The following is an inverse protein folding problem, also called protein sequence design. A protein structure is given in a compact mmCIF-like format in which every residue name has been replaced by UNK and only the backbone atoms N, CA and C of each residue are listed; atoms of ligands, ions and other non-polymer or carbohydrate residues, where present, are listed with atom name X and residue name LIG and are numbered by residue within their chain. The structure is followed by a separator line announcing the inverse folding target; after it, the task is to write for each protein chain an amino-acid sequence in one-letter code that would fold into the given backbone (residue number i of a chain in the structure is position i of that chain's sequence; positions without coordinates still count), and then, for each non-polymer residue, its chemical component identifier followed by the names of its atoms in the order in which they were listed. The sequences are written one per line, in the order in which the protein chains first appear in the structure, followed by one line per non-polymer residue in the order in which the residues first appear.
data_IF_226636988073
#
_entry.id   IF_226636988073
#
_cell.length_a   1.000
_cell.length_b   1.000
_cell.length_c   1.000
_cell.angle_alpha   90.00
_cell.angle_beta   90.00
_cell.angle_gamma   90.00
#
_symmetry.space_group_name_H-M   'P 1'
#
loop_
_entity.id
_entity.type
_entity.pdbx_description
1 polymer ?
#
# COMPACT_ATOMS: atom_id res chain seq x y z
N UNK A 1 -11.05 11.77 -6.05
CA UNK A 1 -11.52 10.36 -6.87
C UNK A 1 -10.51 10.14 -7.46
N UNK A 2 -10.20 9.11 -8.01
CA UNK A 2 -8.91 8.76 -8.54
C UNK A 2 -9.09 8.40 -9.89
N UNK A 3 -8.46 9.33 -10.37
CA UNK A 3 -8.86 9.25 -12.31
C UNK A 3 -7.32 8.46 -12.46
N UNK A 4 -7.22 8.14 -14.14
CA UNK A 4 -6.32 7.63 -15.11
C UNK A 4 -5.31 8.91 -14.90
N UNK A 5 -5.13 10.24 -14.76
CA UNK A 5 -4.15 11.39 -14.65
C UNK A 5 -3.10 11.21 -13.31
N UNK A 6 -4.34 10.72 -12.27
CA UNK A 6 -3.39 10.46 -11.15
C UNK A 6 -2.55 9.35 -11.25
N UNK A 7 -2.87 8.08 -11.66
CA UNK A 7 -2.11 7.49 -11.82
C UNK A 7 -0.87 7.17 -12.63
N UNK A 8 -1.03 8.35 -13.91
CA UNK A 8 -0.23 8.38 -14.67
C UNK A 8 0.88 9.49 -13.77
N UNK A 9 0.41 10.62 -12.91
CA UNK A 9 1.37 11.23 -12.30
C UNK A 9 2.14 10.63 -11.31
N UNK A 10 1.34 9.58 -10.30
CA UNK A 10 1.68 8.75 -9.50
C UNK A 10 3.10 7.73 -10.17
N UNK A 11 2.55 7.56 -11.22
CA UNK A 11 3.48 6.05 -11.64
C UNK A 11 4.77 6.94 -12.27
N UNK A 12 4.85 8.47 -12.17
CA UNK A 12 6.12 9.23 -12.90
C UNK A 12 7.22 9.20 -11.68
N UNK A 13 6.57 9.82 -11.05
CA UNK A 13 6.69 10.30 -9.52
C UNK A 13 7.04 8.68 -8.82
N UNK A 14 6.51 7.71 -8.68
CA UNK A 14 7.13 6.78 -7.80
C UNK A 14 8.27 5.99 -8.21
N UNK A 15 8.22 5.96 -10.01
CA UNK A 15 9.64 5.04 -10.82
C UNK A 15 10.85 5.79 -10.31
N UNK A 16 10.94 7.19 -9.39
CA UNK A 16 12.51 7.63 -8.99
C UNK A 16 13.12 6.96 -7.71
N UNK A 17 12.06 5.99 -7.10
CA UNK A 17 12.19 5.31 -5.60
C UNK A 17 11.68 3.77 -5.76
N UNK A 18 10.91 3.04 -7.21
CA UNK A 18 11.21 1.55 -7.41
C UNK A 18 11.86 1.24 -8.19
N UNK A 19 11.52 -0.26 -7.93
CA UNK A 19 12.41 -0.59 -9.26
C UNK A 19 11.14 -1.52 -10.29
N UNK A 20 11.31 -1.36 -11.13
CA UNK A 20 10.09 -1.67 -12.34
C UNK A 20 10.35 -3.61 -11.89
N UNK A 21 9.34 -3.73 -10.99
CA UNK A 21 9.53 -5.65 -10.77
C UNK A 21 9.21 -6.18 -11.89
N UNK A 22 9.84 -6.67 -13.00
CA UNK A 22 9.26 -7.97 -13.92
C UNK A 22 8.58 -8.41 -13.90
N UNK A 23 6.84 -8.97 -15.01
CA UNK A 23 6.70 -10.15 -14.58
C UNK A 23 7.34 -11.49 -14.69
N UNK A 24 6.91 -12.10 -13.95
CA UNK A 24 7.16 -13.39 -13.97
C UNK A 24 6.20 -15.16 -14.64
N UNK A 25 6.61 -15.39 -15.63
CA UNK A 25 5.84 -16.36 -16.02
C UNK A 25 5.84 -17.85 -14.97
N UNK A 26 5.18 -18.52 -14.34
CA UNK A 26 5.17 -19.15 -13.45
C UNK A 26 4.71 -20.81 -13.90
N UNK A 27 5.52 -21.68 -14.63
CA UNK A 27 4.96 -22.98 -15.16
C UNK A 27 4.42 -23.80 -14.12
N UNK A 28 4.82 -23.79 -12.90
CA UNK A 28 4.04 -24.43 -12.17
C UNK A 28 2.60 -24.20 -11.96
N UNK A 29 2.22 -22.57 -11.47
CA UNK A 29 0.90 -22.65 -11.16
C UNK A 29 -0.44 -22.49 -12.94
N UNK A 30 0.81 -22.12 -14.01
CA UNK A 30 0.56 -22.26 -14.85
C UNK A 30 -0.55 -23.86 -15.39
N UNK A 31 0.43 -24.68 -15.61
CA UNK A 31 0.51 -26.27 -15.68
C UNK A 31 -0.82 -26.40 -14.68
N UNK A 32 -0.50 -26.17 -13.39
CA UNK A 32 -1.92 -26.89 -12.42
C UNK A 32 -3.26 -25.70 -12.71
N UNK A 33 -3.30 -24.66 -12.96
CA UNK A 33 -4.50 -23.83 -13.46
C UNK A 33 -5.06 -24.25 -14.86
N UNK A 34 -4.25 -24.74 -15.62
CA UNK A 34 -4.90 -24.69 -17.27
C UNK A 34 -4.33 -23.01 -17.81
N UNK A 35 -3.52 -22.15 -17.38
CA UNK A 35 -3.95 -20.74 -17.61
C UNK A 35 -2.35 -20.55 -17.83
N UNK A 36 -2.36 -19.22 -18.40
CA UNK A 36 -1.03 -18.51 -18.22
C UNK A 36 -1.28 -17.50 -17.00
N UNK A 37 0.05 -18.17 -16.09
CA UNK A 37 0.33 -17.27 -15.01
C UNK A 37 1.11 -16.34 -14.77
N UNK A 38 0.97 -15.48 -13.95
CA UNK A 38 2.01 -14.60 -14.32
C UNK A 38 2.41 -13.89 -12.64
N UNK A 39 3.54 -13.57 -11.93
CA UNK A 39 3.75 -13.00 -10.49
C UNK A 39 4.46 -11.76 -11.20
N UNK A 40 3.85 -10.48 -10.48
CA UNK A 40 4.05 -9.39 -10.43
C UNK A 40 4.99 -9.40 -9.10
N UNK A 41 6.29 -9.57 -8.76
CA UNK A 41 7.17 -9.75 -7.20
C UNK A 41 7.63 -8.50 -6.62
N UNK A 42 6.30 -8.04 -5.82
CA UNK A 42 6.69 -6.57 -5.02
C UNK A 42 7.44 -7.36 -4.13
N UNK A 43 8.08 -7.82 -3.41
CA UNK A 43 8.89 -8.06 -2.62
C UNK A 43 10.15 -8.15 -2.95
N UNK A 44 10.13 -8.37 -4.08
CA UNK A 44 11.72 -7.49 -4.97
C UNK A 44 12.08 -5.86 -4.58
N UNK A 45 10.80 -5.32 -4.45
CA UNK A 45 11.07 -3.42 -4.04
C UNK A 45 12.32 -3.33 -2.85
N UNK A 46 13.10 -2.35 -3.15
CA UNK A 46 14.24 -1.50 -2.22
C UNK A 46 13.74 -2.02 -0.49
N UNK A 47 12.84 -1.78 -0.22
CA UNK A 47 11.91 -1.73 1.01
C UNK A 47 11.13 -3.65 1.13
N UNK A 48 11.21 -4.21 0.30
CA UNK A 48 11.06 -5.81 0.75
C UNK A 48 9.67 -5.85 0.21
N UNK A 49 8.73 -4.54 -0.74
CA UNK A 49 7.76 -4.82 -0.11
C UNK A 49 7.40 -3.53 -1.38
N UNK A 50 5.21 -3.36 -2.20
CA UNK A 50 4.98 -2.35 -2.77
C UNK A 50 4.80 -1.36 -1.84
N UNK A 51 4.90 -0.99 -0.60
CA UNK A 51 4.31 -0.07 0.00
C UNK A 51 4.89 1.30 0.08
N UNK A 52 6.56 0.63 -0.26
CA UNK A 52 6.86 2.67 -0.70
C UNK A 52 5.98 2.86 -1.61
N UNK A 53 5.46 2.30 -2.55
CA UNK A 53 4.83 2.93 -4.08
C UNK A 53 3.66 4.21 -3.57
N UNK A 54 2.81 3.41 -2.39
CA UNK A 54 1.74 4.78 -2.11
C UNK A 54 2.45 5.28 -0.80
N UNK A 55 3.48 5.25 0.16
CA UNK A 55 4.10 6.16 0.88
C UNK A 55 4.80 7.28 0.16
N UNK A 56 5.62 7.00 -0.73
CA UNK A 56 6.63 8.00 -2.03
C UNK A 56 5.40 9.00 -2.02
N UNK A 57 4.41 8.73 -3.39
CA UNK A 57 3.56 9.36 -4.11
C UNK A 57 2.44 9.85 -2.87
N UNK A 58 1.75 9.30 -1.94
CA UNK A 58 1.68 10.21 -0.73
C UNK A 58 2.53 11.39 0.02
N UNK A 59 3.52 11.22 0.07
CA UNK A 59 4.88 12.12 0.49
C UNK A 59 4.73 12.91 -0.28
N UNK A 60 4.88 12.98 -1.82
CA UNK A 60 5.06 13.89 -2.79
C UNK A 60 4.08 14.56 -2.61
N UNK A 61 2.59 14.52 -2.36
CA UNK A 61 1.27 15.66 -2.41
C UNK A 61 1.53 16.09 -1.41
N UNK A 62 2.18 16.09 -0.46
CA UNK A 62 1.89 16.79 0.67
C UNK A 62 2.75 18.32 0.33
N UNK A 63 2.18 19.47 0.95
CA UNK A 63 2.86 20.79 0.82
C UNK A 63 4.18 21.06 1.64
N UNK A 64 5.17 21.84 1.26
CA UNK A 64 6.29 22.24 1.97
C UNK A 64 6.05 22.14 3.64
N UNK A 65 5.28 22.81 3.78
CA UNK A 65 4.61 23.27 5.39
C UNK A 65 4.39 22.30 6.18
N UNK A 66 3.50 20.81 5.20
CA UNK A 66 2.68 19.49 5.88
C UNK A 66 4.41 18.81 6.26
N UNK A 67 5.13 18.50 4.91
CA UNK A 67 6.43 17.80 5.30
C UNK A 67 7.50 18.59 6.33
N UNK A 68 7.62 19.87 6.67
CA UNK A 68 8.61 19.97 7.83
C UNK A 68 7.97 20.07 9.21
N UNK A 69 6.53 19.58 8.91
CA UNK A 69 6.22 19.26 10.74
C UNK A 69 6.86 18.37 10.94
N UNK A 70 6.89 17.61 10.08
CA UNK A 70 7.27 16.09 10.56
C UNK A 70 6.64 14.92 10.20
N UNK A 71 6.96 13.63 9.66
CA UNK A 71 5.53 12.55 8.98
C UNK A 71 5.77 11.71 10.78
N UNK A 72 4.46 11.29 10.63
CA UNK A 72 4.60 9.87 11.52
C UNK A 72 3.17 8.86 10.64
N UNK A 73 3.40 7.80 11.45
CA UNK A 73 2.41 6.10 11.25
C UNK A 73 2.60 5.24 12.34
N UNK A 74 1.65 4.58 12.24
CA UNK A 74 1.32 3.47 13.12
C UNK A 74 1.75 2.08 12.57
N UNK A 75 2.70 0.91 12.55
CA UNK A 75 2.93 0.05 11.37
C UNK A 75 4.16 -0.70 12.00
N UNK A 76 4.38 -1.58 12.48
CA UNK A 76 5.42 -2.60 12.35
C UNK A 76 6.12 -3.41 11.42
N UNK A 77 5.54 -3.27 10.23
CA UNK A 77 6.18 -3.77 8.99
C UNK A 77 5.96 -2.88 7.58
N UNK A 78 5.74 -3.50 6.52
CA UNK A 78 6.29 -3.17 5.38
C UNK A 78 6.05 -1.85 5.40
N UNK A 79 4.76 -0.82 6.08
CA UNK A 79 4.74 0.73 5.97
C UNK A 79 5.52 1.33 6.54
N UNK A 80 5.74 0.51 7.64
CA UNK A 80 6.78 1.71 8.50
C UNK A 80 8.04 2.08 7.52
N UNK A 81 8.44 1.11 6.51
CA UNK A 81 9.79 0.64 5.94
C UNK A 81 9.43 1.62 4.74
N UNK A 82 8.69 1.48 4.07
CA UNK A 82 7.51 2.66 3.25
C UNK A 82 8.18 4.07 3.32
N UNK A 83 7.34 4.56 4.76
CA UNK A 83 7.34 5.72 4.98
C UNK A 83 8.74 5.94 5.35
N UNK A 84 9.33 5.50 6.07
CA UNK A 84 11.41 5.98 6.55
C UNK A 84 11.56 5.77 5.05
N UNK A 85 11.85 5.04 4.37
CA UNK A 85 12.47 5.15 3.29
C UNK A 85 12.37 6.67 2.60
N UNK A 86 10.62 6.61 2.13
CA UNK A 86 10.37 7.85 0.99
C UNK A 86 10.39 9.34 2.08
N UNK A 87 10.34 9.24 3.41
CA UNK A 87 10.63 10.52 4.16
C UNK A 87 12.18 10.70 3.81
N UNK A 88 13.42 9.49 4.19
CA UNK A 88 14.19 10.25 3.67
C UNK A 88 14.99 10.58 2.76
N UNK A 89 13.97 9.90 1.30
CA UNK A 89 14.39 10.83 -0.04
C UNK A 89 13.79 12.25 0.17
N UNK A 90 12.82 12.64 0.78
CA UNK A 90 12.34 13.82 0.46
C UNK A 90 13.44 14.61 1.56
N UNK A 91 14.28 14.44 2.55
CA UNK A 91 14.81 14.83 3.38
C UNK A 91 14.00 15.37 4.60
N UNK A 92 12.69 14.49 5.24
CA UNK A 92 11.81 15.04 5.65
C UNK A 92 12.00 13.77 7.14
N UNK A 93 11.66 14.58 8.47
CA UNK A 93 12.08 13.58 10.12
C UNK A 93 10.74 12.72 9.41
N UNK A 94 10.94 11.47 9.91
CA UNK A 94 9.79 10.32 10.30
C UNK A 94 9.60 9.58 11.24
N UNK A 95 8.66 10.17 12.31
CA UNK A 95 8.70 8.96 13.16
C UNK A 95 7.34 7.78 13.67
N UNK A 96 7.98 6.83 14.08
CA UNK A 96 6.89 5.36 13.58
C UNK A 96 6.39 4.54 14.96
N UNK A 97 5.68 5.11 14.95
CA UNK A 97 5.07 3.56 16.73
C UNK A 97 4.68 2.60 16.10
N UNK A 98 5.69 1.85 16.95
CA UNK A 98 5.47 0.01 16.78
C UNK A 98 5.09 -0.44 17.82
N UNK A 99 4.53 -1.39 18.29
CA UNK A 99 4.08 -1.96 19.44
C UNK A 99 5.13 -2.52 20.20
N UNK A 100 5.33 -2.85 21.06
CA UNK A 100 6.86 -3.29 22.18
C UNK A 100 6.98 -4.88 21.21
N UNK A 101 6.30 -5.71 21.49
CA UNK A 101 6.47 -6.64 20.97
C UNK A 101 6.76 -7.32 18.97
N UNK A 102 7.25 -5.80 18.59
CA UNK A 102 7.68 -6.05 17.60
C UNK A 102 9.09 -6.12 17.22
N UNK A 103 9.15 -7.83 16.33
CA UNK A 103 10.78 -7.93 16.29
C UNK A 103 12.07 -7.15 16.00
N UNK A 104 12.89 -7.24 16.73
CA UNK A 104 14.41 -6.24 16.74
C UNK A 104 14.61 -5.58 15.65
N UNK A 105 14.65 -6.95 14.49
CA UNK A 105 15.26 -7.30 13.43
C UNK A 105 14.51 -5.96 12.12
N UNK A 106 12.61 -5.85 12.62
CA UNK A 106 11.67 -4.79 12.21
C UNK A 106 12.32 -3.39 12.86
N UNK A 107 12.25 -3.35 13.77
CA UNK A 107 12.93 -2.23 14.54
C UNK A 107 14.55 -2.00 13.99
N UNK A 108 15.09 -2.14 13.67
CA UNK A 108 15.91 -1.74 13.17
C UNK A 108 16.55 -1.48 11.58
N UNK A 109 15.58 -2.20 10.78
CA UNK A 109 15.46 -1.77 9.56
C UNK A 109 15.14 -0.27 9.26
N UNK A 110 13.77 -0.13 10.15
CA UNK A 110 13.23 1.08 10.10
C UNK A 110 14.21 1.93 10.55
N UNK A 111 14.91 1.96 12.04
CA UNK A 111 15.79 3.01 12.18
C UNK A 111 17.17 3.10 11.16
N UNK A 112 17.46 2.48 10.32
CA UNK A 112 18.63 2.33 9.35
C UNK A 112 17.88 2.88 8.17
N UNK A 113 17.02 3.01 8.17
CA UNK A 113 16.57 3.87 7.01
C UNK A 113 16.23 5.30 7.08
N UNK A 114 16.92 5.77 8.32
CA UNK A 114 16.46 7.33 9.20
C UNK A 114 15.27 7.51 10.14
N UNK A 115 14.61 6.80 10.50
CA UNK A 115 13.47 6.83 10.95
C UNK A 115 13.39 6.89 12.47
N UNK A 116 12.77 7.41 12.70
CA UNK A 116 12.43 7.73 14.82
C UNK A 116 11.63 6.46 14.94
N UNK A 117 12.07 5.91 15.69
CA UNK A 117 11.03 4.44 16.28
C UNK A 117 10.52 4.72 17.56
N UNK A 118 9.26 4.79 18.20
CA UNK A 118 8.62 5.13 19.30
C UNK A 118 7.80 3.36 19.57
N UNK A 119 8.62 2.96 20.74
CA UNK A 119 7.54 1.57 20.95
C UNK A 119 7.02 1.96 21.99
N UNK A 120 5.22 1.62 22.09
CA UNK A 120 4.29 1.86 22.71
C UNK A 120 3.05 0.53 22.61
N UNK A 121 2.55 0.35 23.65
CA UNK A 121 1.95 -0.88 23.59
C UNK A 121 2.06 -2.21 23.32
N UNK A 122 1.15 -3.12 23.22
CA UNK A 122 1.56 -4.51 22.78
C UNK A 122 0.74 -5.01 21.80
N UNK A 123 -0.43 -4.03 21.42
CA UNK A 123 -0.85 -4.46 20.20
C UNK A 123 -0.72 -3.32 19.14
N UNK A 124 -1.08 -3.02 17.57
CA UNK A 124 -1.19 -2.33 16.73
C UNK A 124 -2.35 -1.37 16.95
N UNK A 125 -2.98 -1.46 17.54
CA UNK A 125 -4.46 -0.20 18.00
C UNK A 125 -4.15 0.43 19.00
N UNK A 126 -2.81 -0.17 19.93
CA UNK A 126 -2.47 0.86 21.06
C UNK A 126 -1.24 2.11 20.66
N UNK A 127 -0.25 1.15 19.68
CA UNK A 127 0.71 1.62 18.81
C UNK A 127 -0.27 2.98 17.95
N UNK A 128 -1.10 2.85 17.18
CA UNK A 128 -1.82 3.39 16.27
C UNK A 128 -2.51 4.30 17.28
N UNK A 129 -3.37 4.31 17.97
CA UNK A 129 -3.58 5.34 19.53
C UNK A 129 -2.70 6.50 19.42
N UNK A 130 -1.31 6.10 19.86
CA UNK A 130 -0.45 6.47 20.22
C UNK A 130 0.21 7.58 19.56
N UNK A 131 0.43 6.80 17.96
CA UNK A 131 0.75 7.45 16.93
C UNK A 131 0.02 9.18 16.57
N UNK A 132 -1.80 8.76 16.54
CA UNK A 132 -2.66 10.01 16.34
C UNK A 132 -2.34 10.87 17.39
N UNK A 133 -1.92 10.50 19.23
CA UNK A 133 -1.82 11.18 20.22
C UNK A 133 -0.73 12.61 19.73
N UNK A 134 0.64 11.55 19.42
CA UNK A 134 2.37 12.61 18.79
C UNK A 134 1.83 13.35 18.08
N UNK A 135 0.75 12.75 16.76
CA UNK A 135 0.60 13.54 15.36
C UNK A 135 -0.37 14.85 16.05
N UNK A 136 -0.98 14.93 16.66
CA UNK A 136 -2.08 16.15 17.02
C UNK A 136 -1.36 16.58 18.25
N UNK A 137 0.31 16.44 19.48
CA UNK A 137 0.43 17.08 20.17
C UNK A 137 1.55 18.04 19.31
N UNK A 138 2.74 17.28 18.35
CA UNK A 138 3.80 17.42 17.49
C UNK A 138 3.14 18.16 16.24
N UNK A 139 2.09 18.31 15.62
CA UNK A 139 1.68 18.65 14.60
C UNK A 139 2.11 18.11 13.33
N UNK A 140 2.70 16.46 13.63
CA UNK A 140 3.08 15.69 12.62
C UNK A 140 2.00 15.22 11.87
N UNK A 141 2.69 15.27 9.96
CA UNK A 141 1.38 14.63 9.32
C UNK A 141 1.49 13.51 9.14
N UNK A 142 0.35 12.69 9.63
CA UNK A 142 -0.06 11.39 9.52
C UNK A 142 -0.67 10.39 7.91
N UNK A 143 0.56 9.44 7.72
CA UNK A 143 0.51 8.59 6.85
C UNK A 143 -0.05 7.41 6.88
N UNK A 144 -0.92 7.32 6.65
CA UNK A 144 -1.87 6.12 6.91
C UNK A 144 -1.32 4.77 5.63
N UNK A 145 -1.58 3.62 6.38
CA UNK A 145 -1.10 2.41 5.92
C UNK A 145 -2.26 1.87 4.70
N UNK A 146 -3.20 2.34 4.44
CA UNK A 146 -4.15 1.87 3.19
C UNK A 146 -5.06 2.68 3.24
N UNK A 147 -5.88 3.42 4.02
CA UNK A 147 -7.40 4.39 3.90
C UNK A 147 -6.87 5.77 3.55
N UNK A 148 -5.86 6.68 2.48
CA UNK A 148 -5.68 7.55 2.09
C UNK A 148 -5.78 7.02 0.32
N UNK A 149 -6.52 8.22 -0.42
CA UNK A 149 -6.53 7.72 -1.56
C UNK A 149 -5.48 8.40 -2.69
N UNK A 150 -4.06 9.00 -2.03
CA UNK A 150 -3.01 9.51 -2.93
C UNK A 150 -2.20 7.81 -2.52
N UNK A 151 -2.27 7.48 -1.12
CA UNK A 151 -1.80 6.11 -0.64
C UNK A 151 -2.40 4.63 -1.85
N UNK A 152 -3.73 4.79 -1.93
CA UNK A 152 -4.13 3.81 -3.25
C UNK A 152 -3.95 3.98 -4.35
N UNK A 153 -3.39 5.36 -4.49
CA UNK A 153 -3.38 5.89 -5.99
C UNK A 153 -1.84 4.89 -6.18
N UNK A 154 -0.71 5.60 -5.15
CA UNK A 154 0.58 5.05 -5.20
C UNK A 154 0.81 3.77 -5.58
N UNK A 155 -0.24 2.78 -4.63
CA UNK A 155 -0.44 1.47 -4.82
C UNK A 155 -0.59 0.88 -6.38
N UNK A 156 -1.53 1.78 -6.62
CA UNK A 156 -2.32 1.37 -8.20
C UNK A 156 -0.88 1.01 -9.12
N UNK A 157 -0.23 2.22 -9.37
CA UNK A 157 1.09 1.91 -10.25
C UNK A 157 1.52 0.71 -10.58
N UNK A 158 1.46 0.13 -9.93
CA UNK A 158 1.65 -2.05 -10.14
C UNK A 158 1.04 -2.42 -10.77
N UNK A 159 -0.34 -1.54 -11.26
CA UNK A 159 -1.58 -2.06 -12.32
C UNK A 159 -1.26 -1.27 -13.76
N UNK A 160 -0.43 -0.14 -13.77
CA UNK A 160 0.71 0.66 -14.88
C UNK A 160 1.75 -0.28 -15.48
N UNK A 161 2.33 -0.48 -14.65
CA UNK A 161 3.21 -1.79 -15.02
C UNK A 161 2.96 -2.84 -15.57
N UNK A 162 1.73 -3.75 -14.82
CA UNK A 162 1.00 -5.08 -15.68
C UNK A 162 0.43 -4.81 -16.79
N UNK A 163 0.02 -3.40 -17.14
CA UNK A 163 -1.07 -3.18 -18.37
C UNK A 163 0.23 -2.91 -19.17
N UNK A 164 1.24 -2.42 -19.11
CA UNK A 164 2.78 -1.98 -19.87
C UNK A 164 2.99 -3.48 -20.26
N UNK A 165 3.09 -4.43 -19.68
CA UNK A 165 3.99 -5.97 -20.07
C UNK A 165 3.03 -6.80 -20.63
N UNK A 166 1.75 -6.87 -19.86
CA UNK A 166 0.74 -7.49 -20.27
C UNK A 166 -0.65 -7.11 -20.14
N UNK A 167 -0.47 -6.00 -21.96
CA UNK A 167 -1.92 -5.54 -22.29
C UNK A 167 -3.52 -6.32 -22.12
N UNK A 168 -3.18 -7.73 -22.53
CA UNK A 168 -4.44 -7.98 -22.20
C UNK A 168 -4.60 -9.17 -21.36
N UNK A 169 -4.10 -8.67 -20.07
CA UNK A 169 -4.59 -9.71 -18.76
C UNK A 169 -5.90 -9.29 -18.43
N UNK A 170 -6.51 -10.52 -18.50
CA UNK A 170 -7.87 -11.08 -17.73
C UNK A 170 -8.49 -10.63 -16.89
N UNK A 171 -7.70 -11.45 -15.65
CA UNK A 171 -7.70 -11.86 -14.14
C UNK A 171 -6.22 -10.75 -13.72
N UNK A 172 -6.63 -10.30 -12.45
CA UNK A 172 -5.51 -9.61 -11.17
C UNK A 172 -5.98 -10.33 -10.12
N UNK A 173 -5.37 -11.07 -9.35
CA UNK A 173 -5.73 -11.56 -8.42
C UNK A 173 -4.58 -10.02 -7.30
N UNK A 174 -5.00 -10.10 -6.23
CA UNK A 174 -4.30 -9.27 -5.36
C UNK A 174 -4.76 -9.58 -3.76
N UNK A 175 -4.08 -9.52 -2.86
CA UNK A 175 -4.51 -9.78 -1.69
C UNK A 175 -4.32 -9.00 -1.33
N UNK A 176 -5.48 -8.68 -0.04
CA UNK A 176 -6.63 -7.81 0.50
C UNK A 176 -5.94 -7.66 1.89
N UNK A 177 -5.32 -6.73 2.57
CA UNK A 177 -5.25 -6.23 4.09
C UNK A 177 -6.46 -5.80 4.21
N UNK A 178 -5.99 -4.25 4.48
CA UNK A 178 -6.84 -2.97 4.67
C UNK A 178 -7.45 -2.46 3.57
N UNK A 179 -7.07 -2.66 2.77
CA UNK A 179 -7.72 -2.80 1.03
C UNK A 179 -6.88 -1.91 -0.01
N UNK A 180 -6.10 -1.05 0.45
CA UNK A 180 -5.47 0.27 -0.50
C UNK A 180 -4.71 -0.20 -1.50
N UNK A 181 -4.14 -1.53 -1.73
CA UNK A 181 -3.55 -1.64 -3.02
C UNK A 181 -5.23 -2.34 -3.28
N UNK A 182 -6.01 -3.38 -2.79
CA UNK A 182 -6.83 -3.86 -3.95
C UNK A 182 -7.66 -2.62 -4.28
N UNK A 183 -7.99 -1.57 -3.68
CA UNK A 183 -8.85 0.03 -4.19
C UNK A 183 -7.54 0.82 -5.48
N UNK A 184 -6.29 0.55 -5.14
CA UNK A 184 -5.78 1.29 -6.69
C UNK A 184 -5.83 0.46 -7.89
N UNK A 185 -5.14 -0.96 -7.36
CA UNK A 185 -5.12 -1.92 -8.76
C UNK A 185 -6.87 -1.52 -9.40
N UNK A 186 -7.92 -1.86 -8.62
CA UNK A 186 -8.74 -2.63 -9.32
C UNK A 186 -9.47 -1.07 -10.08
N UNK A 187 -9.59 -0.09 -9.07
CA UNK A 187 -9.78 1.33 -9.76
C UNK A 187 -9.19 1.31 -11.53
N UNK A 188 -7.68 1.15 -11.29
CA UNK A 188 -7.09 1.52 -12.14
C UNK A 188 -7.36 1.02 -13.27
N UNK A 189 -7.68 -0.88 -13.35
CA UNK A 189 -7.58 -1.98 -13.69
C UNK A 189 -9.14 -1.73 -14.74
N UNK A 190 -10.11 -0.99 -13.91
CA UNK A 190 -11.63 -0.97 -14.59
C UNK A 190 -11.80 0.29 -15.16
N UNK A 191 -10.60 1.60 -14.93
CA UNK A 191 -10.87 2.75 -15.66
C UNK A 191 -9.86 2.46 -16.90
N UNK A 192 -9.32 1.29 -17.02
CA UNK A 192 -8.40 1.14 -18.51
C UNK A 192 -9.38 -0.08 -19.28
N UNK A 193 -10.03 -1.02 -18.82
CA UNK A 193 -10.74 -2.38 -19.24
C UNK A 193 -12.09 -2.89 -18.42
N UNK A 194 -12.99 -2.29 -18.26
CA UNK A 194 -14.04 -3.10 -17.24
C UNK A 194 -14.09 -3.79 -17.37
N UNK A 195 -13.81 -5.11 -18.60
CA UNK A 195 -13.76 -6.19 -18.37
C UNK A 195 -12.84 -7.10 -17.84
N UNK A 196 -11.58 -6.16 -17.45
CA UNK A 196 -10.69 -7.14 -16.52
C UNK A 196 -11.70 -7.27 -14.98
N UNK A 197 -11.16 -8.81 -14.72
CA UNK A 197 -11.92 -9.22 -13.38
C UNK A 197 -10.65 -9.03 -12.45
N UNK A 198 -11.32 -8.04 -11.39
CA UNK A 198 -9.93 -8.00 -10.18
C UNK A 198 -10.41 -9.04 -8.98
N UNK A 199 -9.82 -10.10 -8.56
CA UNK A 199 -10.25 -10.90 -7.65
C UNK A 199 -9.14 -10.84 -6.02
N UNK A 200 -9.82 -10.02 -4.91
CA UNK A 200 -9.52 -10.06 -3.68
C UNK A 200 -8.70 -11.72 -3.47
N UNK A 201 -8.01 -11.69 -2.65
CA UNK A 201 -7.58 -12.80 -2.26
C UNK A 201 -7.21 -12.49 -0.28
N UNK A 202 -7.92 -13.40 0.47
CA UNK A 202 -7.84 -12.77 1.85
C UNK A 202 -7.68 -14.57 2.18
N UNK A 203 -6.97 -14.81 3.88
CA UNK A 203 -6.70 -15.68 4.02
C UNK A 203 -8.01 -15.83 5.45
N UNK A 204 -8.78 -17.06 5.19
CA UNK A 204 -9.87 -17.69 5.64
C UNK A 204 -10.38 -17.04 7.47
N UNK A 205 -8.81 -17.01 7.89
CA UNK A 205 -8.72 -16.25 9.13
C UNK A 205 -8.59 -14.71 9.12
N UNK A 206 -8.81 -13.63 8.87
CA UNK A 206 -8.34 -12.64 8.69
C UNK A 206 -9.64 -12.06 7.27
N UNK A 207 -10.81 -12.66 6.58
CA UNK A 207 -11.16 -11.93 5.75
C UNK A 207 -12.11 -11.07 5.90
N UNK A 208 -11.91 -9.80 6.32
CA UNK A 208 -12.32 -8.46 6.95
C UNK A 208 -12.88 -7.97 5.99
N UNK A 209 -12.77 -8.16 4.72
CA UNK A 209 -12.99 -6.88 3.43
C UNK A 209 -14.16 -8.45 2.95
N UNK A 210 -14.14 -9.58 2.82
CA UNK A 210 -15.35 -10.25 2.50
C UNK A 210 -16.40 -10.51 3.28
N UNK A 211 -16.01 -9.89 4.39
CA UNK A 211 -17.06 -10.15 5.68
C UNK A 211 -17.79 -8.19 5.35
N UNK A 212 -17.06 -7.19 5.10
CA UNK A 212 -18.05 -5.98 5.39
C UNK A 212 -18.65 -6.17 3.81
N UNK A 213 -18.02 -6.60 2.47
CA UNK A 213 -19.03 -6.92 1.75
C UNK A 213 -20.14 -7.39 1.31
N UNK A 214 -20.31 -8.34 2.05
CA UNK A 214 -21.64 -9.16 2.52
C UNK A 214 -22.47 -8.40 3.40
N UNK A 215 -21.98 -7.00 4.73
CA UNK A 215 -22.46 -6.44 5.25
C UNK A 215 -22.83 -5.46 4.80
N UNK A 216 -22.47 -4.75 4.04
CA UNK A 216 -22.83 -3.26 3.75
C UNK A 216 -23.59 -3.27 1.88
N UNK A 217 -23.37 -4.33 0.96
CA UNK A 217 -23.83 -4.16 -0.12
C UNK A 217 -25.19 -5.27 -0.05
N UNK A 218 -25.50 -6.16 0.77
CA UNK A 218 -27.02 -6.15 1.46
C UNK A 218 -27.82 -5.57 2.15
N UNK A 219 -27.43 -4.25 1.90
CA UNK A 219 -28.38 -3.20 2.37
C UNK A 219 -29.54 -3.10 1.60
N UNK A 220 -30.97 -2.71 2.23
CA UNK A 220 -32.39 -2.93 1.64
C UNK A 220 -32.03 -2.00 0.20
N UNK A 221 -31.38 -1.00 0.08
CA UNK A 221 -31.58 0.18 -0.77
C UNK A 221 -30.34 -0.36 -2.36
N UNK A 222 -29.84 -1.74 -1.87
CA UNK A 222 -29.13 -1.88 -2.98
C UNK A 222 -29.60 -3.69 -3.17
N UNK A 223 -30.78 -3.87 -3.78
CA UNK A 223 -31.64 -5.23 -3.82
C UNK A 223 -31.01 -6.31 -4.99
N UNK A 224 -29.71 -5.63 -5.89
CA UNK A 224 -29.21 -6.97 -6.35
C UNK A 224 -27.86 -6.66 -6.49
N UNK A 225 -27.15 -7.57 -6.25
CA UNK A 225 -25.68 -7.13 -6.56
C UNK A 225 -25.26 -9.19 -6.84
#
# INVERSE_FOLDING_TARGET
MLTLDKFEEASKIVSEVTLETKLVYSDFLSEKCGNSVYLKPENMQLTGAYKVRGAYYKISTLTPEERKKGLITASAGNHAQGVAYAAKKFGVRATIVMPTTTPLIKVNRTKNLGAEVVLYGDVYDEACAKAYELAKEHGYTFIHPFDDLAVATGQGTIAMEIFKELPLVEYILVPIGGGGLATGVSTLAKLLNPKIKVIGVEPAGANCMQAVSYTHLTLPTTPYV
#
